data_IF_537522569751
#
_entry.id   IF_537522569751
#
_cell.length_a   1.000
_cell.length_b   1.000
_cell.length_c   1.000
_cell.angle_alpha   90.00
_cell.angle_beta   90.00
_cell.angle_gamma   90.00
#
_symmetry.space_group_name_H-M   'P 1'
#
loop_
_entity.id
_entity.type
_entity.pdbx_description
1 polymer ?
#
# COMPACT_ATOMS: atom_id res chain seq x y z
N UNK A 1 -38.98 3.84 -26.04
CA UNK A 1 -37.70 4.00 -25.77
C UNK A 1 -37.43 3.22 -23.98
N UNK A 2 -36.47 2.33 -24.19
CA UNK A 2 -35.82 1.85 -23.41
C UNK A 2 -34.84 2.37 -22.75
N UNK A 3 -34.66 2.91 -21.45
CA UNK A 3 -33.24 3.81 -21.28
C UNK A 3 -32.20 2.80 -21.17
N UNK A 4 -31.38 3.43 -21.92
CA UNK A 4 -29.67 3.13 -21.87
C UNK A 4 -29.28 2.77 -20.34
N UNK A 5 -29.65 3.24 -19.69
CA UNK A 5 -28.82 3.73 -18.07
C UNK A 5 -29.62 1.89 -17.65
N UNK A 6 -30.05 1.57 -17.61
CA UNK A 6 -30.03 0.01 -17.33
C UNK A 6 -29.19 -0.79 -17.61
N UNK A 7 -28.18 -0.87 -18.87
CA UNK A 7 -27.17 -2.02 -19.44
C UNK A 7 -25.98 -1.73 -18.45
N UNK A 8 -25.50 -0.43 -17.78
CA UNK A 8 -24.50 -0.02 -17.46
C UNK A 8 -24.32 -0.79 -16.42
N UNK A 9 -25.29 -0.15 -15.16
CA UNK A 9 -25.81 -0.40 -14.10
C UNK A 9 -25.74 -2.36 -13.87
N UNK A 10 -26.55 -3.03 -14.24
CA UNK A 10 -26.32 -4.63 -14.62
C UNK A 10 -25.05 -5.39 -15.16
N UNK A 11 -24.39 -4.40 -16.02
CA UNK A 11 -22.94 -4.74 -16.25
C UNK A 11 -22.20 -4.63 -15.30
N UNK A 12 -21.92 -3.34 -14.30
CA UNK A 12 -21.26 -3.78 -13.06
C UNK A 12 -21.54 -4.45 -11.98
N UNK A 13 -22.49 -4.54 -12.15
CA UNK A 13 -23.39 -5.75 -11.07
C UNK A 13 -22.79 -7.10 -11.12
N UNK A 14 -23.08 -7.14 -12.58
CA UNK A 14 -22.16 -9.11 -12.62
C UNK A 14 -20.92 -9.15 -12.94
N UNK A 15 -20.54 -7.86 -12.93
CA UNK A 15 -18.76 -7.94 -12.67
C UNK A 15 -18.44 -8.11 -11.83
N UNK A 16 -18.80 -7.25 -10.49
CA UNK A 16 -18.93 -7.46 -9.57
C UNK A 16 -18.77 -8.90 -8.59
N UNK A 17 -20.11 -9.30 -9.00
CA UNK A 17 -20.52 -10.86 -8.86
C UNK A 17 -19.55 -11.72 -9.38
N UNK A 18 -19.07 -11.68 -10.59
CA UNK A 18 -17.77 -12.21 -11.00
C UNK A 18 -16.80 -12.08 -10.40
N UNK A 19 -16.42 -11.06 -9.99
CA UNK A 19 -15.32 -10.69 -9.23
C UNK A 19 -15.16 -11.70 -7.62
N UNK A 20 -15.77 -11.56 -6.94
CA UNK A 20 -16.02 -11.90 -5.72
C UNK A 20 -16.93 -13.72 -5.74
N UNK A 21 -17.34 -13.94 -6.66
CA UNK A 21 -17.23 -15.48 -6.97
C UNK A 21 -15.54 -15.88 -7.38
N UNK A 22 -14.93 -15.44 -7.85
CA UNK A 22 -13.83 -16.07 -8.18
C UNK A 22 -12.28 -15.95 -6.93
N UNK A 23 -12.93 -14.48 -6.03
CA UNK A 23 -12.13 -14.37 -5.08
C UNK A 23 -13.25 -13.83 -3.76
N UNK A 24 -13.58 -15.23 -3.53
CA UNK A 24 -14.41 -15.17 -2.33
C UNK A 24 -14.16 -14.98 -0.39
N UNK A 25 -12.69 -15.08 -0.44
CA UNK A 25 -11.93 -14.41 0.77
C UNK A 25 -11.83 -12.98 0.35
N UNK A 26 -11.89 -12.05 -0.21
CA UNK A 26 -12.04 -10.72 -0.08
C UNK A 26 -13.35 -10.30 -0.12
N UNK A 27 -14.36 -10.51 -0.55
CA UNK A 27 -15.60 -10.38 -0.27
C UNK A 27 -15.88 -10.82 1.43
N UNK A 28 -15.39 -11.99 2.00
CA UNK A 28 -15.25 -12.78 3.54
C UNK A 28 -14.51 -11.49 4.44
N UNK A 29 -13.36 -10.33 4.13
CA UNK A 29 -12.31 -9.98 4.68
C UNK A 29 -13.03 -8.36 4.53
N UNK A 30 -14.02 -8.24 3.67
CA UNK A 30 -14.61 -6.77 3.65
C UNK A 30 -16.03 -6.80 4.62
N UNK A 31 -16.11 -8.01 5.13
CA UNK A 31 -17.33 -8.16 5.87
C UNK A 31 -17.08 -8.08 7.26
N UNK A 32 -16.07 -8.75 7.62
CA UNK A 32 -14.98 -9.15 8.91
C UNK A 32 -14.30 -8.35 9.74
N UNK A 33 -13.87 -7.26 8.81
CA UNK A 33 -13.18 -6.20 9.01
C UNK A 33 -13.78 -4.86 9.29
N UNK A 34 -15.36 -4.76 8.32
CA UNK A 34 -15.95 -4.01 9.09
C UNK A 34 -16.33 -4.02 10.68
N UNK A 35 -17.26 -5.56 10.08
CA UNK A 35 -17.56 -6.05 11.42
C UNK A 35 -16.56 -5.69 12.87
N UNK A 36 -15.30 -6.68 12.82
CA UNK A 36 -14.07 -5.90 13.78
C UNK A 36 -14.26 -5.06 13.97
N UNK A 37 -14.71 -4.04 13.07
CA UNK A 37 -14.09 -2.38 13.19
C UNK A 37 -15.30 -1.96 14.35
N UNK A 38 -16.55 -2.57 13.90
CA UNK A 38 -17.64 -1.66 14.96
C UNK A 38 -17.85 -2.67 16.39
N UNK A 39 -16.93 -3.62 16.33
CA UNK A 39 -17.24 -4.27 17.76
C UNK A 39 -15.96 -3.74 18.46
N UNK A 40 -14.45 -3.15 18.23
CA UNK A 40 -13.63 -3.11 18.77
C UNK A 40 -13.45 -1.32 18.80
N UNK A 41 -13.68 -0.62 17.83
CA UNK A 41 -13.86 0.70 17.79
C UNK A 41 -13.01 1.03 16.79
N UNK A 42 -12.14 0.61 16.46
CA UNK A 42 -10.43 0.75 15.75
C UNK A 42 -10.33 -0.74 14.30
N UNK A 43 -9.06 -0.19 13.53
CA UNK A 43 -9.02 -1.06 13.10
C UNK A 43 -7.17 -1.05 12.83
N UNK A 44 -6.52 -1.67 12.34
CA UNK A 44 -4.96 -1.74 12.58
C UNK A 44 -4.52 -2.45 10.98
N UNK A 45 -3.21 -2.00 11.45
CA UNK A 45 -2.35 -2.95 9.92
C UNK A 45 -1.71 -4.18 10.24
N UNK A 46 -0.71 -5.04 9.72
CA UNK A 46 -0.08 -5.77 9.93
C UNK A 46 1.05 -5.90 10.82
N UNK A 47 1.25 -4.33 11.41
CA UNK A 47 2.30 -4.10 12.07
C UNK A 47 1.83 -3.96 13.83
N UNK A 48 0.26 -3.45 13.74
CA UNK A 48 -0.34 -3.56 14.63
C UNK A 48 -0.75 -2.10 15.21
N UNK A 49 -0.46 -0.74 14.19
CA UNK A 49 -0.34 0.69 14.21
C UNK A 49 -2.13 0.79 14.05
N UNK A 50 -2.97 1.10 14.88
CA UNK A 50 -3.86 1.01 15.12
C UNK A 50 -4.86 2.94 14.68
N UNK A 51 -5.73 2.54 14.09
CA UNK A 51 -6.85 3.69 13.44
C UNK A 51 -8.28 3.67 14.50
N UNK A 52 -8.17 4.77 15.19
CA UNK A 52 -9.51 4.78 15.98
C UNK A 52 -10.98 5.37 14.75
N UNK A 53 -11.78 4.68 15.03
CA UNK A 53 -13.00 4.98 14.20
C UNK A 53 -14.26 5.28 14.87
N UNK A 54 -14.30 6.27 15.07
CA UNK A 54 -15.95 6.50 16.19
C UNK A 54 -17.11 6.96 14.86
N UNK A 55 -16.47 7.23 13.75
CA UNK A 55 -17.56 7.52 12.76
C UNK A 55 -18.24 6.26 12.53
N UNK A 56 -17.87 4.77 12.98
CA UNK A 56 -18.49 4.05 12.43
C UNK A 56 -20.08 3.44 13.34
N UNK A 57 -19.97 3.71 14.11
CA UNK A 57 -21.14 3.78 15.28
C UNK A 57 -21.70 4.81 15.16
N UNK A 58 -21.47 5.93 14.03
CA UNK A 58 -22.34 6.86 14.33
C UNK A 58 -23.76 6.75 13.52
N UNK A 59 -24.82 7.01 14.11
CA UNK A 59 -26.07 7.26 13.64
C UNK A 59 -26.13 7.83 12.23
N UNK A 60 -25.72 8.72 11.80
CA UNK A 60 -25.69 9.08 10.34
C UNK A 60 -25.10 8.70 9.74
N UNK A 61 -25.96 8.24 8.31
CA UNK A 61 -25.36 7.64 7.71
C UNK A 61 -24.35 7.99 7.08
N UNK A 62 -23.89 9.01 6.45
CA UNK A 62 -22.92 9.38 5.66
C UNK A 62 -21.71 9.10 6.15
N UNK A 63 -21.49 9.62 7.81
CA UNK A 63 -20.75 9.36 8.64
C UNK A 63 -20.05 7.97 8.66
N UNK A 64 -21.34 7.07 9.21
CA UNK A 64 -21.07 5.64 9.26
C UNK A 64 -20.22 4.81 7.68
N UNK A 65 -20.96 5.15 6.78
CA UNK A 65 -20.31 4.56 5.47
C UNK A 65 -18.96 5.03 5.23
N UNK A 66 -18.82 6.14 5.53
CA UNK A 66 -17.12 6.83 5.58
C UNK A 66 -15.95 6.35 6.56
N UNK A 67 -16.76 5.63 7.59
CA UNK A 67 -15.75 4.69 8.91
C UNK A 67 -15.93 3.59 8.24
N UNK A 68 -16.96 3.03 7.39
CA UNK A 68 -16.90 1.63 6.78
C UNK A 68 -15.44 1.82 5.85
N UNK A 69 -15.64 2.74 4.90
CA UNK A 69 -14.57 2.61 4.06
C UNK A 69 -13.09 2.77 4.37
N UNK A 70 -12.92 3.71 5.59
CA UNK A 70 -11.63 4.03 5.97
C UNK A 70 -11.28 2.51 6.86
N UNK A 71 -12.07 1.38 7.59
CA UNK A 71 -11.65 0.11 7.83
C UNK A 71 -11.75 -0.29 6.83
N UNK A 72 -12.05 -0.48 5.74
CA UNK A 72 -11.58 -1.32 4.52
C UNK A 72 -9.94 -0.90 4.05
N UNK A 73 -9.94 0.62 4.03
CA UNK A 73 -8.62 0.61 2.91
C UNK A 73 -7.62 0.63 4.60
N UNK A 74 -7.89 1.11 5.58
CA UNK A 74 -6.89 1.34 6.54
C UNK A 74 -5.59 0.76 6.47
N UNK A 75 -5.76 -0.78 6.95
CA UNK A 75 -5.12 -1.78 7.12
C UNK A 75 -4.42 -2.18 5.60
N UNK A 76 -5.22 -2.02 4.93
CA UNK A 76 -3.96 -2.07 3.58
C UNK A 76 -3.22 -1.11 3.45
N UNK A 77 -3.13 -0.02 3.32
CA UNK A 77 -2.75 1.11 3.23
C UNK A 77 -2.03 1.89 4.07
N UNK A 78 -2.22 1.31 5.12
CA UNK A 78 -1.71 1.89 6.53
C UNK A 78 -0.42 0.59 6.30
N UNK A 79 -0.61 -0.34 6.27
CA UNK A 79 0.61 -1.51 6.02
C UNK A 79 1.39 -1.14 5.20
N UNK A 80 0.97 -0.90 3.87
CA UNK A 80 2.10 -0.06 2.93
C UNK A 80 2.64 0.99 3.51
N UNK A 81 2.44 1.36 3.84
CA UNK A 81 2.72 3.08 4.72
C UNK A 81 4.11 2.42 5.66
N UNK A 82 3.36 1.50 6.40
CA UNK A 82 4.86 0.62 7.11
C UNK A 82 5.93 0.17 7.07
N UNK A 83 5.49 -0.53 5.44
CA UNK A 83 6.43 -1.56 4.93
C UNK A 83 7.51 -0.25 3.96
N UNK A 84 7.20 0.56 4.06
CA UNK A 84 8.02 2.03 2.93
C UNK A 84 8.82 2.37 4.36
N UNK A 85 8.25 2.58 5.45
CA UNK A 85 9.53 3.53 6.57
C UNK A 85 10.02 2.37 6.83
N UNK A 86 9.95 0.85 7.02
CA UNK A 86 10.55 -0.32 7.18
C UNK A 86 12.23 -0.20 6.71
N UNK A 87 11.42 -0.24 4.88
CA UNK A 87 12.39 -0.01 3.87
C UNK A 87 13.54 1.16 3.81
N UNK A 88 12.76 2.32 4.14
CA UNK A 88 13.42 3.47 4.21
C UNK A 88 14.86 3.06 5.55
N UNK A 89 14.47 2.96 6.26
CA UNK A 89 15.58 2.52 7.43
C UNK A 89 16.41 1.48 6.69
N UNK A 90 15.98 0.42 6.42
CA UNK A 90 17.07 -0.57 6.13
C UNK A 90 17.94 -0.03 4.80
N UNK A 91 17.43 0.86 3.91
CA UNK A 91 18.01 0.99 3.00
C UNK A 91 18.82 2.11 3.25
N UNK A 92 18.64 3.12 4.72
CA UNK A 92 19.30 4.16 5.22
C UNK A 92 20.40 3.48 5.92
N UNK A 93 20.48 2.46 6.65
CA UNK A 93 21.36 1.82 7.08
C UNK A 93 22.44 1.50 6.79
N UNK A 94 21.89 0.60 5.49
CA UNK A 94 22.54 -0.11 4.99
C UNK A 94 24.10 0.57 4.15
N UNK A 95 23.27 1.84 3.44
CA UNK A 95 23.98 2.89 2.69
C UNK A 95 25.11 3.28 4.04
N UNK A 96 24.44 3.40 5.33
CA UNK A 96 25.76 4.04 6.20
C UNK A 96 26.65 2.91 6.50
N UNK A 97 26.13 1.42 6.57
CA UNK A 97 27.09 -0.02 6.67
C UNK A 97 28.32 -0.09 5.85
N UNK A 98 28.11 0.38 4.19
CA UNK A 98 29.14 -0.04 3.40
C UNK A 98 29.69 1.24 2.88
N UNK A 99 29.85 2.22 3.86
CA UNK A 99 30.44 3.23 3.66
C UNK A 99 30.00 3.73 2.37
N UNK A 100 28.66 3.94 1.81
CA UNK A 100 28.64 5.04 0.36
C UNK A 100 28.56 6.36 0.20
N UNK A 101 28.52 7.00 -0.31
CA UNK A 101 28.57 8.28 -0.46
C UNK A 101 27.03 8.31 -0.48
N UNK A 102 26.25 7.46 -1.56
CA UNK A 102 25.09 7.67 -1.88
C UNK A 102 24.23 8.27 -0.20
N UNK A 103 23.13 8.75 -1.23
CA UNK A 103 22.22 9.38 0.01
C UNK A 103 20.70 8.79 0.00
N UNK A 104 19.59 8.88 0.52
CA UNK A 104 18.20 8.57 0.72
C UNK A 104 17.55 9.73 0.66
N UNK A 105 17.53 10.48 -0.52
CA UNK A 105 16.81 12.11 -0.47
C UNK A 105 15.36 12.39 -0.27
N UNK A 106 14.90 11.41 -0.53
CA UNK A 106 12.98 11.43 -1.10
C UNK A 106 12.30 10.17 -0.95
N UNK A 107 11.25 9.88 -0.69
CA UNK A 107 10.34 9.12 0.00
C UNK A 107 8.68 9.46 -0.90
N UNK A 108 8.15 9.66 -2.35
CA UNK A 108 7.56 9.94 -2.88
C UNK A 108 6.28 8.02 -3.02
N UNK A 109 4.91 8.42 -2.40
CA UNK A 109 4.11 7.11 -2.10
C UNK A 109 4.84 5.75 -2.27
N UNK A 110 5.01 5.24 -2.88
CA UNK A 110 6.04 3.04 -3.00
C UNK A 110 7.38 3.32 -3.41
N UNK A 111 8.04 4.81 -3.40
CA UNK A 111 8.97 4.86 -4.42
C UNK A 111 9.84 5.53 -3.47
N UNK A 112 11.19 5.27 -3.49
CA UNK A 112 12.56 6.12 -2.99
C UNK A 112 13.22 6.28 -3.55
N UNK A 113 14.05 7.65 -3.65
CA UNK A 113 14.64 8.49 -4.57
C UNK A 113 16.17 8.35 -3.93
N UNK A 114 17.26 7.89 -4.30
CA UNK A 114 18.77 8.17 -3.52
C UNK A 114 19.72 8.62 -4.85
N UNK A 115 20.26 9.56 -4.44
CA UNK A 115 21.15 10.16 -4.94
C UNK A 115 22.64 9.96 -4.81
N UNK A 116 22.91 9.36 -5.56
CA UNK A 116 24.51 8.28 -5.53
C UNK A 116 25.25 9.10 -6.62
N UNK A 117 26.80 9.04 -6.54
CA UNK A 117 28.00 9.01 -7.74
C UNK A 117 27.95 7.86 -8.35
N UNK A 118 28.25 7.95 -9.69
CA UNK A 118 27.70 7.11 -10.77
C UNK A 118 28.82 5.71 -10.60
N UNK A 119 29.92 6.35 -9.64
CA UNK A 119 30.44 4.64 -9.59
C UNK A 119 30.06 3.66 -8.43
N UNK A 120 28.96 4.06 -7.87
CA UNK A 120 28.07 3.70 -7.10
C UNK A 120 26.90 3.15 -7.68
N UNK A 121 26.44 3.63 -8.70
CA UNK A 121 24.71 3.43 -9.54
C UNK A 121 24.19 1.88 -8.95
N UNK A 122 25.20 1.23 -9.46
CA UNK A 122 25.11 -0.64 -10.03
C UNK A 122 25.00 -1.45 -8.54
N UNK A 123 25.54 -1.08 -7.72
CA UNK A 123 25.48 -1.25 -5.98
C UNK A 123 24.67 -0.81 -5.71
N UNK A 124 24.05 0.31 -5.20
CA UNK A 124 22.94 1.30 -4.98
C UNK A 124 21.36 0.43 -5.66
N UNK A 125 21.51 0.50 -6.88
CA UNK A 125 20.26 0.26 -7.44
C UNK A 125 20.14 -1.45 -6.90
N UNK A 126 20.90 -2.43 -7.18
CA UNK A 126 21.06 -3.80 -6.25
C UNK A 126 20.90 -3.65 -4.62
N UNK A 127 21.52 -2.71 -3.97
CA UNK A 127 20.68 -2.83 -2.76
C UNK A 127 19.33 -1.63 -2.55
N UNK A 128 18.68 -1.12 -3.09
CA UNK A 128 17.68 -0.62 -3.03
C UNK A 128 16.80 -1.64 -3.88
N UNK A 129 16.94 -2.32 -4.27
CA UNK A 129 15.98 -3.44 -4.85
C UNK A 129 15.61 -4.71 -3.40
N UNK A 130 17.26 -5.46 -3.27
CA UNK A 130 16.94 -6.03 -1.89
C UNK A 130 16.50 -5.82 -0.92
N UNK A 131 16.71 -4.28 -0.30
CA UNK A 131 16.15 -4.11 1.03
C UNK A 131 14.28 -3.91 0.84
N UNK A 132 14.00 -3.17 -0.71
CA UNK A 132 12.82 -3.05 -0.74
C UNK A 132 11.70 -4.03 -0.78
N UNK A 133 12.77 -5.25 -1.56
CA UNK A 133 11.94 -6.50 -1.39
C UNK A 133 11.84 -7.76 -0.09
N UNK A 134 13.09 -7.46 0.78
CA UNK A 134 13.30 -8.23 1.51
C UNK A 134 12.41 -7.73 3.00
N UNK A 135 11.91 -6.13 2.98
CA UNK A 135 11.37 -5.77 4.71
C UNK A 135 10.38 -6.53 4.97
N UNK A 136 9.95 -7.23 3.82
CA UNK A 136 8.44 -7.73 4.71
C UNK A 136 8.20 -9.34 4.30
N UNK A 137 8.13 -10.12 5.26
CA UNK A 137 8.10 -11.66 4.86
C UNK A 137 6.18 -11.64 4.91
N UNK A 138 5.93 -11.65 3.50
CA UNK A 138 4.29 -11.97 3.12
C UNK A 138 4.04 -12.77 2.44
N UNK A 139 2.57 -13.53 2.26
CA UNK A 139 2.68 -14.83 1.65
C UNK A 139 2.83 -14.28 0.02
N UNK A 140 3.03 -13.45 -0.25
CA UNK A 140 3.05 -12.86 -1.91
C UNK A 140 4.63 -12.07 -2.14
N UNK A 141 5.04 -12.03 -3.07
CA UNK A 141 6.32 -11.67 -2.90
C UNK A 141 6.55 -9.83 -3.39
N UNK A 142 7.46 -9.55 -2.63
CA UNK A 142 7.55 -7.90 -2.88
C UNK A 142 8.51 -8.04 -4.26
N UNK A 143 8.37 -7.18 -4.82
CA UNK A 143 8.91 -6.98 -5.85
C UNK A 143 9.24 -5.52 -6.53
N UNK A 144 10.27 -5.10 -6.37
CA UNK A 144 10.82 -3.76 -6.20
C UNK A 144 11.92 -3.46 -7.67
N UNK A 145 11.44 -2.77 -8.62
CA UNK A 145 12.01 -2.21 -9.72
C UNK A 145 13.22 -0.99 -9.40
N UNK A 146 14.60 -0.91 -9.79
CA UNK A 146 15.45 -0.10 -9.32
C UNK A 146 15.87 0.80 -10.62
N UNK A 147 15.64 2.15 -11.09
CA UNK A 147 15.71 2.71 -12.34
C UNK A 147 16.82 4.08 -11.92
N UNK A 148 17.60 4.11 -12.85
CA UNK A 148 18.54 5.32 -12.64
C UNK A 148 18.86 6.52 -13.72
N UNK A 149 19.27 7.61 -13.51
CA UNK A 149 18.92 8.66 -14.50
C UNK A 149 19.97 10.30 -13.87
N UNK A 150 19.71 11.00 -14.54
CA UNK A 150 20.14 11.84 -14.42
C UNK A 150 19.78 12.80 -13.64
N UNK A 151 18.51 12.26 -13.43
CA UNK A 151 17.08 13.09 -12.73
C UNK A 151 15.66 12.48 -12.46
N UNK A 152 15.04 12.73 -11.87
CA UNK A 152 13.81 11.83 -11.16
C UNK A 152 13.36 11.90 -12.76
N UNK A 153 13.29 12.55 -13.33
CA UNK A 153 12.35 12.27 -14.58
C UNK A 153 12.81 11.17 -15.70
N UNK A 154 14.16 11.25 -15.66
CA UNK A 154 14.89 10.17 -16.35
C UNK A 154 14.95 8.59 -15.71
N UNK A 155 15.22 8.61 -14.30
CA UNK A 155 14.91 7.21 -13.53
C UNK A 155 13.77 6.66 -13.46
N UNK A 156 12.27 7.84 -13.93
CA UNK A 156 11.17 7.06 -13.68
C UNK A 156 10.76 6.14 -14.97
N UNK A 157 11.82 6.62 -16.17
CA UNK A 157 10.98 5.94 -17.54
C UNK A 157 10.62 6.78 -18.40
#
# INVERSE_FOLDING_TARGET
STPLYSSAASDVYKRQERYFATYPGVKQYMTDIVALAKEQGYVETLYHRRRALPEIKSSNFIQRSFGERVALNMPIQGTAADVMKLAMIRVYDRLRRENLQAKLIMQVHDELIVECPEAERETVETLLRQEMEQVAALSVPLIAEAHSGKNWLEAKG
#
